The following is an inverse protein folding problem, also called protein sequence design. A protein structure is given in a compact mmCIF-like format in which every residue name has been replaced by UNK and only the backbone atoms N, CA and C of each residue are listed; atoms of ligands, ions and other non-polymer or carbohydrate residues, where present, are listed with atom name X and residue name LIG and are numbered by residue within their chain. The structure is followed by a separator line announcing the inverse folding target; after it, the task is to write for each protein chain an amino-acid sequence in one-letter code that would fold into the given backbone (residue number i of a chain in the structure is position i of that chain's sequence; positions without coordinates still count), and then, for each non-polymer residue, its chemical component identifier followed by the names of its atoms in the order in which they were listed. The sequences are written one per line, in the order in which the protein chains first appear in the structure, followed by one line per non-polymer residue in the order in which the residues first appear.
data_IF_472086580771
#
_entry.id   IF_472086580771
#
_cell.length_a   1.000
_cell.length_b   1.000
_cell.length_c   1.000
_cell.angle_alpha   90.00
_cell.angle_beta   90.00
_cell.angle_gamma   90.00
#
_symmetry.space_group_name_H-M   'P 1'
#
loop_
_entity.id
_entity.type
_entity.pdbx_description
1 polymer ?
#
# COMPACT_ATOMS: atom_id res chain seq x y z
N UNK A 1 -11.05 15.05 -7.85
CA UNK A 1 -10.39 13.54 -8.55
C UNK A 1 -9.25 13.36 -8.49
N UNK A 2 -8.67 12.61 -6.84
CA UNK A 2 -7.02 12.01 -6.49
C UNK A 2 -6.19 11.49 -7.07
N UNK A 3 -5.13 11.69 -7.73
CA UNK A 3 -4.61 11.11 -8.26
C UNK A 3 -3.67 9.94 -7.59
N UNK A 4 -4.78 9.13 -6.92
CA UNK A 4 -3.98 8.16 -6.39
C UNK A 4 -2.99 7.30 -7.69
N UNK A 5 -1.98 7.56 -7.17
CA UNK A 5 -0.56 7.15 -7.83
C UNK A 5 -0.97 5.20 -8.09
N UNK A 6 -1.36 4.63 -9.20
CA UNK A 6 -1.57 3.48 -9.19
C UNK A 6 0.06 2.47 -9.20
N UNK A 7 0.10 2.59 -7.81
CA UNK A 7 1.25 1.10 -6.92
C UNK A 7 1.61 0.26 -8.27
N UNK A 8 2.72 -0.73 -8.26
CA UNK A 8 2.79 -1.51 -9.16
C UNK A 8 4.08 -2.25 -7.93
N UNK A 9 4.04 -3.44 -8.62
CA UNK A 9 5.14 -4.61 -7.86
C UNK A 9 6.69 -4.16 -8.66
N UNK A 10 7.18 -4.18 -8.17
CA UNK A 10 9.25 -3.96 -8.26
C UNK A 10 9.63 -4.70 -8.02
N UNK A 11 10.65 -5.62 -8.95
CA UNK A 11 11.52 -6.31 -8.69
C UNK A 11 12.87 -6.00 -8.56
N UNK A 12 13.68 -6.29 -8.10
CA UNK A 12 15.48 -6.45 -8.14
C UNK A 12 15.41 -5.45 -9.27
N UNK A 13 15.32 -6.05 -10.67
CA UNK A 13 15.85 -5.48 -11.91
C UNK A 13 14.88 -4.01 -12.29
N UNK A 14 14.17 -3.92 -11.59
CA UNK A 14 12.91 -2.87 -11.98
C UNK A 14 12.01 -2.79 -12.47
N UNK A 15 11.93 -4.44 -13.32
CA UNK A 15 10.42 -4.62 -13.74
C UNK A 15 9.29 -4.30 -12.91
N UNK A 16 8.66 -4.07 -13.86
CA UNK A 16 7.07 -3.88 -12.66
C UNK A 16 5.91 -4.12 -13.09
N UNK A 17 5.20 -4.98 -12.45
CA UNK A 17 3.62 -5.48 -12.36
C UNK A 17 2.57 -5.36 -11.82
N UNK A 18 1.59 -5.42 -12.38
CA UNK A 18 0.07 -4.73 -11.72
C UNK A 18 -0.35 -5.23 -10.54
N UNK A 19 -0.87 -4.63 -9.53
CA UNK A 19 -0.90 -5.18 -8.43
C UNK A 19 -2.30 -5.77 -8.34
N UNK A 20 -3.41 -5.95 -9.46
CA UNK A 20 -4.30 -6.23 -9.74
C UNK A 20 -3.82 -7.96 -10.06
N UNK A 21 -3.00 -7.71 -10.53
CA UNK A 21 -2.61 -9.46 -10.61
C UNK A 21 -2.04 -10.71 -9.90
N UNK A 22 -2.19 -11.65 -8.94
CA UNK A 22 -2.11 -12.15 -7.59
C UNK A 22 -0.75 -12.72 -8.21
N UNK A 23 0.13 -12.08 -7.45
CA UNK A 23 1.63 -12.94 -7.73
C UNK A 23 2.49 -12.42 -5.85
N UNK A 24 3.59 -13.29 -5.77
CA UNK A 24 4.17 -13.55 -4.81
C UNK A 24 5.63 -13.19 -4.81
N UNK A 25 6.10 -13.04 -6.41
CA UNK A 25 7.71 -13.55 -7.14
C UNK A 25 7.63 -12.74 -8.27
N UNK A 26 8.77 -12.17 -8.86
CA UNK A 26 8.91 -11.94 -10.11
C UNK A 26 9.05 -13.11 -10.89
N UNK A 27 9.14 -12.80 -12.31
CA UNK A 27 9.85 -13.91 -13.41
C UNK A 27 10.87 -14.75 -12.80
N UNK A 28 11.90 -14.20 -12.18
CA UNK A 28 13.24 -14.55 -11.51
C UNK A 28 13.21 -15.70 -10.65
N UNK A 29 12.18 -15.12 -9.76
CA UNK A 29 11.87 -15.76 -8.52
C UNK A 29 12.58 -14.79 -7.46
N UNK A 30 12.52 -13.51 -7.69
CA UNK A 30 13.13 -12.43 -6.48
C UNK A 30 12.07 -11.66 -5.75
N UNK A 31 12.25 -11.62 -4.60
CA UNK A 31 11.12 -10.95 -3.84
C UNK A 31 10.55 -9.49 -5.05
N UNK A 32 9.21 -9.36 -4.15
CA UNK A 32 8.90 -8.25 -4.93
C UNK A 32 8.51 -6.88 -3.89
N UNK A 33 8.92 -5.36 -3.95
CA UNK A 33 8.32 -4.33 -3.37
C UNK A 33 7.30 -3.72 -4.31
N UNK A 34 6.24 -2.77 -3.19
CA UNK A 34 5.85 -1.94 -4.08
C UNK A 34 6.58 -0.76 -4.44
N UNK A 35 6.27 -0.04 -5.60
CA UNK A 35 6.64 1.18 -5.97
C UNK A 35 6.48 2.18 -5.10
N UNK A 36 7.45 3.55 -5.66
CA UNK A 36 7.77 4.38 -4.68
C UNK A 36 5.95 4.93 -4.20
N UNK A 37 6.05 5.37 -3.01
CA UNK A 37 4.33 5.97 -2.61
C UNK A 37 4.94 7.21 -1.77
N UNK A 38 3.78 8.28 -1.94
CA UNK A 38 3.83 9.14 -0.93
C UNK A 38 4.15 8.85 0.67
N UNK A 39 5.22 9.29 0.95
CA UNK A 39 5.25 9.23 2.44
C UNK A 39 4.41 9.26 3.62
N UNK A 40 4.50 9.14 4.80
CA UNK A 40 3.32 9.28 5.37
C UNK A 40 3.63 10.82 5.94
N UNK A 41 3.06 12.01 6.46
CA UNK A 41 3.22 12.54 7.77
C UNK A 41 2.66 12.29 8.75
N UNK A 42 2.72 13.57 9.77
CA UNK A 42 1.92 12.97 11.35
C UNK A 42 0.53 13.82 10.81
N UNK A 43 0.62 14.92 10.34
CA UNK A 43 -1.15 14.91 9.54
C UNK A 43 -1.58 14.21 8.86
N UNK A 44 -1.20 13.49 8.48
CA UNK A 44 -2.18 11.91 7.58
C UNK A 44 -2.70 11.16 8.56
N UNK A 45 -1.86 11.08 9.66
CA UNK A 45 -2.79 10.17 10.71
C UNK A 45 -4.23 10.52 11.04
N UNK A 46 -4.98 9.41 10.86
CA UNK A 46 -6.60 9.97 11.55
C UNK A 46 -6.37 9.24 12.99
N UNK A 47 -6.92 10.38 13.84
CA UNK A 47 -6.38 10.43 15.27
C UNK A 47 -7.47 9.19 16.03
N UNK A 48 -8.82 9.11 15.37
CA UNK A 48 -9.70 8.40 16.41
C UNK A 48 -10.58 7.06 14.99
N UNK A 49 -9.18 6.88 14.15
CA UNK A 49 -9.12 5.55 13.63
C UNK A 49 -8.49 4.67 14.77
N UNK A 50 -9.24 3.46 15.20
CA UNK A 50 -8.97 2.40 15.90
C UNK A 50 -7.97 1.13 14.95
N UNK A 51 -7.39 1.01 14.46
CA UNK A 51 -6.84 0.36 13.13
C UNK A 51 -5.78 1.22 12.84
N UNK A 52 -5.22 -0.23 11.77
CA UNK A 52 -3.76 0.07 10.81
C UNK A 52 -4.44 1.44 9.84
N UNK A 53 -5.43 1.23 9.57
CA UNK A 53 -6.32 2.25 8.54
C UNK A 53 -6.06 3.79 9.14
N UNK A 54 -5.75 4.30 9.88
CA UNK A 54 -5.18 5.46 10.33
C UNK A 54 -4.02 5.85 9.85
N UNK A 55 -3.21 5.25 8.93
CA UNK A 55 -2.21 5.79 8.07
C UNK A 55 -3.09 5.60 6.34
N UNK A 56 -4.46 5.50 6.33
CA UNK A 56 -5.33 5.26 5.38
C UNK A 56 -4.56 6.42 4.09
N UNK A 57 -4.20 7.56 4.72
CA UNK A 57 -4.07 8.41 3.68
C UNK A 57 -2.56 8.31 2.28
N UNK A 58 -1.85 7.50 2.83
CA UNK A 58 -0.81 6.51 2.00
C UNK A 58 -0.99 5.53 1.47
N UNK A 59 -1.93 4.41 2.11
CA UNK A 59 -1.89 2.76 1.87
C UNK A 59 -2.72 3.40 0.03
N UNK A 60 -2.49 2.31 -0.75
CA UNK A 60 -2.25 2.75 -2.61
C UNK A 60 -3.72 1.45 -2.62
N UNK A 61 -4.75 1.47 -1.87
CA UNK A 61 -5.96 1.21 -1.88
C UNK A 61 -7.12 1.76 -1.25
N UNK A 62 -8.42 2.20 -1.86
CA UNK A 62 -9.09 2.56 -1.16
C UNK A 62 -9.61 2.49 -0.11
N UNK A 63 -9.95 3.07 1.29
CA UNK A 63 -10.00 3.41 2.46
C UNK A 63 -11.33 2.83 2.41
N UNK A 64 -12.21 3.43 1.99
CA UNK A 64 -13.67 2.84 1.87
C UNK A 64 -13.79 1.35 1.53
N UNK A 65 -12.79 0.63 1.15
CA UNK A 65 -12.69 -0.88 1.14
C UNK A 65 -12.03 -1.58 2.01
N UNK A 66 -12.00 -1.08 3.07
CA UNK A 66 -10.93 -0.89 4.01
C UNK A 66 -11.92 -2.30 5.14
N UNK A 67 -11.27 -3.64 5.68
CA UNK A 67 -11.66 -4.59 6.51
C UNK A 67 -10.34 -4.57 7.54
N UNK A 68 -10.76 -4.74 8.81
CA UNK A 68 -10.08 -4.70 10.02
C UNK A 68 -10.84 -5.41 11.27
N UNK A 69 -9.50 -5.84 11.91
CA UNK A 69 -10.16 -6.54 13.29
C UNK A 69 -9.02 -5.46 14.01
N UNK A 70 -9.07 -4.75 14.16
CA UNK A 70 -8.53 -3.38 15.41
C UNK A 70 -7.17 -3.76 15.22
N UNK A 71 -6.56 -4.32 14.55
CA UNK A 71 -5.13 -3.86 14.51
C UNK A 71 -4.46 -2.52 14.43
N UNK A 72 -3.00 -2.24 14.77
CA UNK A 72 -2.23 -1.13 14.62
C UNK A 72 -2.12 -0.59 16.08
N UNK A 73 -2.72 -0.87 16.77
CA UNK A 73 -2.84 -0.03 18.00
C UNK A 73 -2.02 -1.59 19.20
N UNK A 74 -0.87 -2.07 19.17
CA UNK A 74 0.05 -2.77 19.94
C UNK A 74 0.63 -1.72 20.73
#
# INVERSE_FOLDING_TARGET
MSLRSRATFIDRSGKSYPLTDPRWRGDDGSPLSLSELPGLTPAQIVPLERSIWRYQGVLPVDPASGVSLGEGWT
#
